data_IF_763604330830
#
_entry.id   IF_763604330830
#
_cell.length_a   1.000
_cell.length_b   1.000
_cell.length_c   1.000
_cell.angle_alpha   90.00
_cell.angle_beta   90.00
_cell.angle_gamma   90.00
#
_symmetry.space_group_name_H-M   'P 1'
#
loop_
_entity.id
_entity.type
_entity.pdbx_description
1 polymer ?
#
# COMPACT_ATOMS: atom_id res chain seq x y z
N UNK A 1 7.56 -9.44 10.23
CA UNK A 1 7.06 -8.69 9.89
C UNK A 1 5.93 -7.91 10.85
N UNK A 2 6.09 -6.39 10.82
CA UNK A 2 5.29 -6.25 12.04
C UNK A 2 3.65 -5.97 11.25
N UNK A 3 2.70 -6.62 12.06
CA UNK A 3 0.80 -6.40 11.93
C UNK A 3 0.64 -6.07 10.63
N UNK A 4 0.54 -6.88 9.38
CA UNK A 4 0.26 -6.66 8.24
C UNK A 4 -0.88 -6.10 7.89
N UNK A 5 -0.89 -5.29 7.08
CA UNK A 5 -1.94 -4.40 6.26
C UNK A 5 -3.00 -5.58 6.05
N UNK A 6 -4.06 -4.76 5.99
CA UNK A 6 -5.37 -5.90 5.55
C UNK A 6 -5.29 -6.06 4.05
N UNK A 7 -6.00 -6.58 3.20
CA UNK A 7 -5.69 -7.01 1.85
C UNK A 7 -6.84 -5.64 1.19
N UNK A 8 -7.60 -5.32 2.00
CA UNK A 8 -8.32 -4.44 1.49
C UNK A 8 -7.06 -3.06 1.70
N UNK A 9 -6.40 -2.75 2.67
CA UNK A 9 -5.32 -1.66 2.93
C UNK A 9 -4.41 -1.64 1.61
N UNK A 10 -3.82 -2.90 1.35
CA UNK A 10 -2.80 -3.36 0.26
C UNK A 10 -3.38 -2.67 -0.72
N UNK A 11 -4.69 -3.33 -1.25
CA UNK A 11 -5.74 -2.85 -2.37
C UNK A 11 -5.54 -1.06 -2.88
N UNK A 12 -5.86 -1.29 -2.03
CA UNK A 12 -6.02 0.99 -1.71
C UNK A 12 -4.53 1.22 -1.82
N UNK A 13 -3.18 0.84 -1.09
CA UNK A 13 -2.15 1.72 -1.44
C UNK A 13 -1.66 1.30 -3.04
N UNK A 14 -2.18 0.29 -3.78
CA UNK A 14 -1.39 -0.11 -5.20
C UNK A 14 -2.33 0.78 -5.83
N UNK A 15 -3.97 1.25 -5.85
CA UNK A 15 -4.76 2.01 -6.75
C UNK A 15 -3.92 3.15 -6.65
N UNK A 16 -3.82 3.69 -5.20
CA UNK A 16 -3.29 5.30 -4.37
C UNK A 16 -2.02 5.09 -5.47
N UNK A 17 -1.05 4.56 -5.74
CA UNK A 17 0.16 4.40 -6.04
C UNK A 17 0.10 4.36 -7.85
N UNK A 18 -0.88 3.84 -8.54
CA UNK A 18 -1.26 4.00 -10.04
C UNK A 18 -1.18 5.59 -9.91
N UNK A 19 -2.41 6.12 -9.23
CA UNK A 19 -3.11 7.26 -9.52
C UNK A 19 -1.93 8.32 -9.66
N UNK A 20 -1.23 8.21 -8.61
CA UNK A 20 -0.74 9.28 -7.90
C UNK A 20 1.30 9.26 -8.18
N UNK A 21 1.86 8.31 -8.42
CA UNK A 21 3.04 8.07 -8.28
C UNK A 21 4.02 8.09 -6.91
N UNK A 22 2.97 8.98 -5.93
CA UNK A 22 3.95 9.72 -4.81
C UNK A 22 3.15 9.09 -3.90
N UNK A 23 4.56 8.58 -2.80
CA UNK A 23 4.08 8.24 -1.60
C UNK A 23 2.97 8.97 -0.25
N UNK A 24 3.88 10.72 -0.48
CA UNK A 24 2.54 11.42 -0.14
C UNK A 24 1.74 11.76 -0.05
N UNK A 25 1.00 11.69 -1.19
CA UNK A 25 -0.44 11.60 -2.01
C UNK A 25 -1.09 10.08 -1.70
N UNK A 26 -0.20 9.07 -1.65
CA UNK A 26 -0.53 7.67 -1.33
C UNK A 26 -0.91 7.71 0.26
N UNK A 27 0.14 8.36 1.03
CA UNK A 27 0.20 8.74 2.41
C UNK A 27 -1.10 9.50 2.81
N UNK A 28 -1.55 10.49 2.48
CA UNK A 28 -2.61 11.26 2.90
C UNK A 28 -4.06 11.02 2.18
N UNK A 29 -4.10 10.14 1.53
CA UNK A 29 -5.33 9.46 0.55
C UNK A 29 -5.77 8.13 1.73
N UNK A 30 -4.34 7.38 2.18
CA UNK A 30 -4.32 6.04 3.15
C UNK A 30 -5.14 6.86 4.33
N UNK A 31 -4.71 8.06 4.85
CA UNK A 31 -4.94 8.67 6.45
C UNK A 31 -6.00 9.12 5.98
N UNK A 32 -6.38 9.67 5.15
CA UNK A 32 -8.44 9.83 5.02
C UNK A 32 -9.31 8.59 4.91
N UNK A 33 -8.69 7.17 4.37
CA UNK A 33 -9.73 6.02 4.04
C UNK A 33 -9.73 5.24 5.57
N UNK A 34 -8.59 5.35 6.03
CA UNK A 34 -8.09 4.28 7.51
C UNK A 34 -7.49 5.09 8.44
N UNK A 35 -8.18 6.20 9.10
CA UNK A 35 -7.94 7.25 10.12
C UNK A 35 -7.08 6.55 11.38
N UNK A 36 -7.31 5.19 11.70
CA UNK A 36 -7.02 4.71 13.02
C UNK A 36 -6.02 3.57 12.90
N UNK A 37 -5.39 3.64 11.47
CA UNK A 37 -4.46 2.70 10.92
C UNK A 37 -2.99 3.36 10.89
N UNK A 38 -2.05 2.58 11.53
CA UNK A 38 -0.59 3.12 11.52
C UNK A 38 -0.21 3.02 9.68
N UNK A 39 -0.20 4.35 9.44
CA UNK A 39 0.61 5.21 7.81
C UNK A 39 1.78 4.04 7.52
N UNK A 40 1.78 3.25 6.35
CA UNK A 40 2.62 2.93 5.87
C UNK A 40 3.80 3.18 5.69
N UNK A 41 5.52 2.84 5.77
CA UNK A 41 6.33 3.44 5.43
C UNK A 41 6.55 3.58 3.83
N UNK A 42 7.14 4.74 3.48
CA UNK A 42 7.64 4.27 2.30
C UNK A 42 8.06 3.01 1.41
N UNK A 43 9.39 2.71 1.77
CA UNK A 43 9.47 1.15 1.37
C UNK A 43 8.40 0.02 1.50
N UNK A 44 7.78 0.03 2.21
CA UNK A 44 6.20 -1.41 2.28
C UNK A 44 5.55 -0.26 1.19
N UNK A 45 4.77 0.66 0.73
CA UNK A 45 4.50 0.69 -0.34
C UNK A 45 5.02 0.84 -1.76
N UNK A 46 6.60 0.99 -1.76
CA UNK A 46 7.22 0.41 -2.86
C UNK A 46 7.35 -0.96 -2.78
N UNK A 47 7.69 -1.62 -2.16
CA UNK A 47 7.70 -2.87 -1.85
C UNK A 47 5.88 -3.88 -2.50
N UNK A 48 5.05 -2.84 -2.48
CA UNK A 48 3.95 -3.14 -2.39
C UNK A 48 3.92 -3.26 -3.90
N UNK A 49 4.06 -1.99 -4.62
CA UNK A 49 4.00 -1.70 -5.92
C UNK A 49 4.63 -2.77 -6.75
N UNK A 50 5.66 -3.01 -6.37
CA UNK A 50 6.86 -3.94 -6.58
C UNK A 50 6.33 -5.16 -7.15
N UNK A 51 5.96 -5.99 -6.01
CA UNK A 51 5.17 -6.71 -5.93
C UNK A 51 4.12 -7.38 -6.79
N UNK A 52 3.42 -6.12 -6.76
CA UNK A 52 2.14 -6.04 -7.71
C UNK A 52 2.17 -6.10 -8.97
N UNK A 53 3.46 -5.45 -9.61
CA UNK A 53 3.84 -5.17 -11.03
C UNK A 53 4.74 -6.54 -11.30
N UNK A 54 5.82 -6.83 -10.25
CA UNK A 54 6.39 -7.82 -10.75
C UNK A 54 5.17 -9.66 -11.04
N UNK A 55 3.88 -9.82 -10.36
CA UNK A 55 3.54 -10.48 -10.03
C UNK A 55 1.49 -10.55 -10.02
N UNK A 56 1.29 -9.36 -10.32
CA UNK A 56 -0.14 -8.90 -10.58
C UNK A 56 -0.92 -9.34 -8.74
N UNK A 57 -0.54 -9.57 -8.26
CA UNK A 57 -0.57 -9.96 -6.57
C UNK A 57 -0.57 -8.91 -5.75
N UNK A 58 -1.44 -8.41 -4.97
CA UNK A 58 -1.38 -7.49 -3.85
C UNK A 58 -1.07 -9.07 -2.30
N UNK A 59 -1.18 -10.14 -2.64
CA UNK A 59 -0.68 -10.58 -1.53
C UNK A 59 0.61 -11.12 -1.36
N UNK A 60 0.69 -11.75 0.18
CA UNK A 60 1.95 -12.07 0.46
C UNK A 60 2.14 -13.50 -0.16
N UNK A 61 2.87 -13.53 -0.94
CA UNK A 61 3.13 -15.20 -1.82
C UNK A 61 3.29 -16.24 -0.28
N UNK A 62 2.57 -17.08 -0.60
CA UNK A 62 2.61 -18.56 1.07
C UNK A 62 3.77 -18.70 1.30
#
# INVERSE_FOLDING_TARGET
MPRSLTNEQRIFLVKQWWISGNTRAVNEAFQAEFPNTKIPTRQTIYQLAKNFDETGSVEDAP
#
